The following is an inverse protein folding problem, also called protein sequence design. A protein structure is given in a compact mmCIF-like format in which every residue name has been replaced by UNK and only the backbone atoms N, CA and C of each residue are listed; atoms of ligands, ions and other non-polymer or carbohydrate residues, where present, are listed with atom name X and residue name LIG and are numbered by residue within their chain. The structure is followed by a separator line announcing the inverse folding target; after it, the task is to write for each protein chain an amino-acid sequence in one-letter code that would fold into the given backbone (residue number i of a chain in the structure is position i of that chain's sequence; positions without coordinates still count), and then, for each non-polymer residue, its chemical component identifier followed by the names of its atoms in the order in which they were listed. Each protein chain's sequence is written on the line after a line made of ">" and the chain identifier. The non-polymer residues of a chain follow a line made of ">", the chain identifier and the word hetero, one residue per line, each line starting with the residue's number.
data_IF_766348206698
#
_entry.id   IF_766348206698
#
_cell.length_a   1.000
_cell.length_b   1.000
_cell.length_c   1.000
_cell.angle_alpha   90.00
_cell.angle_beta   90.00
_cell.angle_gamma   90.00
#
_symmetry.space_group_name_H-M   'P 1'
#
loop_
_entity.id
_entity.type
_entity.pdbx_description
1 polymer ?
#
# COMPACT_ATOMS: atom_id res chain seq x y z
N UNK A 1 -33.03 -58.33 32.32
CA UNK A 1 -32.79 -56.97 33.25
C UNK A 1 -32.95 -56.09 31.49
N UNK A 2 -33.81 -55.15 31.10
CA UNK A 2 -33.75 -54.62 29.91
C UNK A 2 -33.47 -53.21 30.58
N UNK A 3 -32.05 -52.50 29.82
CA UNK A 3 -31.75 -51.42 29.70
C UNK A 3 -32.13 -50.51 28.81
N UNK A 4 -33.25 -49.49 29.57
CA UNK A 4 -33.58 -48.60 28.29
C UNK A 4 -33.31 -47.26 27.92
N UNK A 5 -32.17 -46.85 26.80
CA UNK A 5 -31.70 -45.94 26.86
C UNK A 5 -32.43 -44.82 26.61
N UNK A 6 -32.60 -43.38 26.99
CA UNK A 6 -32.95 -42.48 26.68
C UNK A 6 -32.62 -41.85 25.56
N UNK A 7 -33.09 -41.32 24.33
CA UNK A 7 -32.53 -40.63 23.45
C UNK A 7 -32.82 -39.37 23.90
N UNK A 8 -31.71 -38.68 24.18
CA UNK A 8 -32.33 -36.54 24.45
C UNK A 8 -32.00 -36.51 23.23
N UNK A 9 -33.97 -36.30 22.02
CA UNK A 9 -33.98 -35.20 21.10
C UNK A 9 -33.71 -33.66 21.60
N UNK A 10 -32.70 -33.40 21.23
CA UNK A 10 -31.85 -31.77 20.96
C UNK A 10 -32.48 -31.24 20.06
N UNK A 11 -34.16 -30.70 20.04
CA UNK A 11 -34.76 -29.16 19.30
C UNK A 11 -33.47 -28.35 18.83
N UNK A 12 -33.38 -28.40 17.99
CA UNK A 12 -32.77 -27.05 17.05
C UNK A 12 -33.42 -25.99 16.91
N UNK A 13 -33.92 -25.31 17.42
CA UNK A 13 -34.93 -24.16 17.09
C UNK A 13 -34.40 -23.43 15.96
N UNK A 14 -34.49 -23.74 15.04
CA UNK A 14 -34.09 -22.38 13.67
C UNK A 14 -35.65 -21.54 14.28
N UNK A 15 -34.82 -20.78 14.93
CA UNK A 15 -35.49 -18.77 14.93
C UNK A 15 -35.27 -19.01 13.32
N UNK A 16 -36.53 -19.18 12.57
CA UNK A 16 -36.75 -18.00 11.44
C UNK A 16 -37.67 -16.89 11.83
N UNK A 17 -36.64 -15.61 12.32
CA UNK A 17 -37.24 -14.33 12.09
C UNK A 17 -37.93 -13.82 11.18
N UNK A 18 -39.25 -13.90 11.28
CA UNK A 18 -40.08 -13.30 10.17
C UNK A 18 -39.77 -12.02 10.55
N UNK A 19 -39.38 -11.27 8.87
CA UNK A 19 -39.31 -10.08 8.47
C UNK A 19 -40.61 -9.27 8.07
N UNK A 20 -41.63 -8.97 8.92
CA UNK A 20 -42.13 -8.24 9.01
C UNK A 20 -42.51 -6.73 9.78
N UNK A 21 -41.16 -6.71 10.32
CA UNK A 21 -41.14 -5.08 10.57
C UNK A 21 -40.63 -4.47 9.47
N UNK A 22 -41.11 -3.22 9.05
CA UNK A 22 -41.04 -2.22 7.74
C UNK A 22 -40.43 -1.67 8.41
N UNK A 23 -38.86 -1.64 8.57
CA UNK A 23 -37.84 -1.03 8.84
C UNK A 23 -37.47 0.03 7.55
N UNK A 24 -37.78 1.43 8.48
CA UNK A 24 -37.70 2.58 7.58
C UNK A 24 -36.27 2.85 6.56
N UNK A 25 -36.34 2.74 5.04
CA UNK A 25 -35.03 2.74 4.99
C UNK A 25 -34.74 4.84 4.72
N UNK A 26 -33.87 4.85 5.62
CA UNK A 26 -33.85 6.21 5.56
C UNK A 26 -32.56 6.98 4.80
N UNK A 27 -32.84 7.88 4.43
CA UNK A 27 -32.03 9.10 3.24
C UNK A 27 -30.62 9.19 4.42
N UNK A 28 -29.83 8.10 3.93
CA UNK A 28 -28.21 8.19 4.47
C UNK A 28 -27.66 8.69 2.89
N UNK A 29 -26.73 9.89 3.36
CA UNK A 29 -25.73 10.44 2.75
C UNK A 29 -24.41 9.58 2.83
N UNK A 30 -23.46 9.48 1.83
CA UNK A 30 -22.39 9.00 1.61
C UNK A 30 -21.21 10.05 1.85
N UNK A 31 -20.64 10.76 2.74
CA UNK A 31 -19.85 9.36 3.94
C UNK A 31 -21.38 9.82 5.19
N UNK A 32 -21.21 7.93 5.69
CA UNK A 32 -22.38 8.17 6.72
C UNK A 32 -21.82 8.26 7.90
N UNK A 33 -22.38 9.68 8.48
CA UNK A 33 -21.91 9.72 9.81
C UNK A 33 -22.38 9.09 10.99
N UNK A 34 -22.61 9.19 11.98
CA UNK A 34 -22.68 8.67 13.77
C UNK A 34 -21.76 9.66 14.69
N UNK A 35 -21.89 10.02 14.83
CA UNK A 35 -21.58 11.48 15.62
C UNK A 35 -19.54 11.07 15.50
N UNK A 36 -18.73 10.60 16.07
CA UNK A 36 -17.87 10.57 16.10
C UNK A 36 -17.01 9.58 15.07
N UNK A 37 -18.16 8.83 14.39
CA UNK A 37 -18.41 7.59 13.85
C UNK A 37 -18.61 8.05 12.57
N UNK A 38 -17.27 7.76 11.34
CA UNK A 38 -18.00 7.59 9.91
C UNK A 38 -17.56 7.25 9.07
N UNK A 39 -18.66 6.36 8.25
CA UNK A 39 -18.10 5.43 7.64
C UNK A 39 -18.17 5.86 6.16
N UNK A 40 -17.58 5.80 5.37
CA UNK A 40 -16.67 6.23 3.26
C UNK A 40 -16.95 5.19 3.12
N UNK A 41 -18.29 5.17 1.97
CA UNK A 41 -18.32 3.73 0.84
C UNK A 41 -17.28 4.26 -0.69
N UNK A 42 -16.70 3.96 -0.81
CA UNK A 42 -15.70 4.27 -2.05
C UNK A 42 -16.31 3.54 -3.38
N UNK A 43 -16.01 1.91 -2.84
CA UNK A 43 -16.77 1.26 -4.11
C UNK A 43 -17.51 0.41 -3.64
N UNK A 44 -18.01 -0.72 -4.32
CA UNK A 44 -19.20 -2.20 -3.64
C UNK A 44 -18.15 -2.92 -2.94
N UNK A 45 -16.60 -2.36 -2.82
CA UNK A 45 -15.87 -3.55 -2.19
C UNK A 45 -14.47 -3.08 -1.24
N UNK A 46 -14.97 -1.76 -1.43
CA UNK A 46 -14.19 -0.89 -0.43
C UNK A 46 -14.71 0.28 -0.14
N UNK A 47 -14.46 0.67 1.75
CA UNK A 47 -15.18 1.29 2.51
C UNK A 47 -14.12 2.39 3.61
N UNK A 48 -13.77 3.32 4.08
CA UNK A 48 -13.65 3.63 4.42
C UNK A 48 -14.34 3.91 6.27
N UNK A 49 -13.69 3.50 7.29
CA UNK A 49 -14.08 3.85 8.72
C UNK A 49 -12.99 4.74 9.39
N UNK A 50 -13.50 5.72 10.16
CA UNK A 50 -12.83 6.91 10.92
C UNK A 50 -13.88 6.61 12.13
N UNK A 51 -13.08 7.06 13.20
CA UNK A 51 -13.16 7.69 14.58
C UNK A 51 -12.18 9.14 14.89
N UNK A 52 -12.61 10.15 14.85
CA UNK A 52 -12.26 11.34 15.57
C UNK A 52 -13.11 12.05 16.99
N UNK A 53 -12.21 11.97 17.57
CA UNK A 53 -12.23 12.51 19.20
C UNK A 53 -13.23 13.76 19.11
N UNK A 54 -13.01 14.79 18.40
CA UNK A 54 -13.82 16.28 17.90
C UNK A 54 -14.90 15.42 17.29
N UNK A 55 -15.53 14.95 16.86
CA UNK A 55 -16.14 14.75 15.49
C UNK A 55 -15.71 15.22 14.05
N UNK A 56 -14.79 15.70 14.20
CA UNK A 56 -13.80 16.44 12.51
C UNK A 56 -13.33 15.12 11.98
N UNK A 57 -13.85 15.38 10.98
CA UNK A 57 -12.98 14.29 10.04
C UNK A 57 -12.22 14.50 8.95
N UNK A 58 -11.17 13.42 9.15
CA UNK A 58 -10.04 14.01 7.88
C UNK A 58 -10.36 13.72 6.28
N UNK A 59 -10.70 15.07 5.28
CA UNK A 59 -10.78 14.99 4.35
C UNK A 59 -9.40 15.12 3.49
N UNK A 60 -8.20 15.56 3.88
CA UNK A 60 -6.97 16.02 3.44
C UNK A 60 -6.07 14.57 2.80
N UNK A 61 -5.84 14.61 1.31
CA UNK A 61 -4.55 13.76 0.94
C UNK A 61 -3.58 13.25 1.89
N UNK A 62 -3.84 11.43 1.86
CA UNK A 62 -2.02 11.39 2.81
C UNK A 62 -1.63 10.57 1.76
N UNK A 63 -0.18 10.15 2.94
CA UNK A 63 0.55 9.20 1.60
C UNK A 63 -0.22 7.93 1.01
N UNK A 64 -0.96 7.57 1.35
CA UNK A 64 -1.60 6.20 0.88
C UNK A 64 -3.05 7.10 -0.04
N UNK A 65 -3.83 7.77 0.69
CA UNK A 65 -5.01 8.10 0.08
C UNK A 65 -5.19 9.68 -0.74
N UNK A 66 -4.24 9.33 -1.96
CA UNK A 66 -4.21 10.36 -2.74
C UNK A 66 -5.43 11.13 -3.29
N UNK A 67 -6.70 10.00 -3.55
CA UNK A 67 -7.83 10.43 -3.97
C UNK A 67 -8.77 10.72 -3.19
N UNK A 68 -10.15 11.10 -3.00
CA UNK A 68 -11.07 11.25 -1.94
C UNK A 68 -12.13 11.36 -2.46
N UNK A 69 -11.98 11.89 -4.22
CA UNK A 69 -13.39 12.08 -4.75
C UNK A 69 -14.27 11.20 -5.22
N UNK A 70 -13.93 9.77 -4.96
CA UNK A 70 -14.95 8.82 -5.36
C UNK A 70 -15.58 8.33 -4.43
N UNK A 71 -16.92 8.39 -4.31
CA UNK A 71 -17.95 7.98 -3.42
C UNK A 71 -18.99 7.05 -4.33
N UNK A 72 -19.23 6.10 -3.08
CA UNK A 72 -20.32 4.78 -4.16
C UNK A 72 -22.14 5.77 -3.80
N UNK A 73 -22.88 5.51 -4.73
CA UNK A 73 -24.01 6.02 -4.70
C UNK A 73 -25.07 4.86 -4.21
N UNK A 74 -24.86 3.67 -4.91
CA UNK A 74 -25.74 2.98 -4.81
C UNK A 74 -25.16 2.00 -4.01
N UNK A 75 -26.28 2.29 -2.78
CA UNK A 75 -26.14 1.55 -1.47
C UNK A 75 -27.61 1.83 -0.76
N UNK A 76 -27.45 0.67 0.79
CA UNK A 76 -28.55 1.27 1.18
C UNK A 76 -28.69 1.48 2.75
N UNK A 77 -29.01 2.00 3.53
CA UNK A 77 -28.99 1.80 4.82
C UNK A 77 -30.07 1.42 5.47
N UNK A 78 -30.09 0.54 6.09
CA UNK A 78 -31.28 0.12 7.23
C UNK A 78 -31.35 0.73 9.06
N UNK A 79 -32.40 0.57 9.52
CA UNK A 79 -32.05 0.94 10.80
C UNK A 79 -32.56 -0.24 11.56
N UNK A 80 -31.73 -1.48 12.66
CA UNK A 80 -32.48 -2.49 12.91
C UNK A 80 -33.11 -2.16 14.12
N UNK A 81 -33.06 -0.81 14.67
CA UNK A 81 -33.37 -0.47 16.41
C UNK A 81 -31.93 -0.45 17.31
N UNK A 82 -32.16 -0.76 18.03
CA UNK A 82 -31.10 -0.46 18.80
C UNK A 82 -29.77 0.23 18.94
N UNK A 83 -29.57 1.18 18.21
CA UNK A 83 -28.92 2.13 17.82
C UNK A 83 -27.86 1.32 16.27
N UNK A 84 -28.70 0.30 16.05
CA UNK A 84 -28.10 -0.74 14.95
C UNK A 84 -28.29 -0.59 13.66
N UNK A 85 -27.82 -0.80 12.70
CA UNK A 85 -27.46 -0.53 11.09
C UNK A 85 -27.45 -1.47 10.72
N UNK A 86 -27.53 -1.80 9.38
CA UNK A 86 -27.65 -2.53 8.51
C UNK A 86 -27.00 -1.42 7.03
N UNK A 87 -26.04 -1.82 6.86
CA UNK A 87 -25.27 -1.12 5.42
C UNK A 87 -25.04 -2.28 4.41
N UNK A 88 -25.47 -1.93 3.26
CA UNK A 88 -25.55 -2.44 2.08
C UNK A 88 -25.07 -1.85 0.94
N UNK A 89 -23.62 -2.51 0.27
CA UNK A 89 -23.61 -2.49 -1.16
C UNK A 89 -24.29 -3.76 -2.22
N UNK A 90 -23.81 -3.57 -3.22
CA UNK A 90 -24.06 -4.86 -4.13
C UNK A 90 -22.69 -6.00 -3.64
N UNK A 91 -22.46 -5.70 -2.86
CA UNK A 91 -21.23 -6.85 -2.56
C UNK A 91 -21.28 -7.33 -1.20
N UNK A 92 -20.87 -6.25 -0.59
CA UNK A 92 -21.21 -6.64 1.05
C UNK A 92 -22.44 -5.96 1.78
N UNK A 93 -22.58 -6.91 3.11
CA UNK A 93 -23.49 -6.13 4.02
C UNK A 93 -22.81 -6.05 5.40
N UNK A 94 -22.63 -5.27 6.34
CA UNK A 94 -21.67 -4.60 7.00
C UNK A 94 -22.82 -4.39 8.33
N UNK A 95 -22.81 -4.81 9.30
CA UNK A 95 -23.85 -4.09 10.77
C UNK A 95 -22.67 -3.57 11.87
N UNK A 96 -23.51 -2.58 11.82
CA UNK A 96 -22.42 -1.42 12.91
C UNK A 96 -23.44 -1.23 14.04
N UNK A 97 -23.39 -1.19 15.19
CA UNK A 97 -24.22 -1.05 16.42
C UNK A 97 -23.03 0.65 16.99
N UNK A 98 -23.81 1.82 17.18
CA UNK A 98 -23.66 3.08 17.36
C UNK A 98 -23.04 2.60 18.29
N UNK A 99 -22.36 2.76 19.59
CA UNK A 99 -22.03 2.11 20.81
C UNK A 99 -21.16 4.11 21.32
N UNK A 100 -20.90 4.67 20.41
CA UNK A 100 -19.76 5.70 20.24
C UNK A 100 -18.73 5.69 20.51
N UNK A 101 -18.36 4.39 20.32
CA UNK A 101 -16.68 3.86 20.78
C UNK A 101 -15.89 3.21 19.30
N UNK A 102 -14.43 3.41 18.61
CA UNK A 102 -13.99 3.47 17.66
C UNK A 102 -14.45 1.73 17.19
N UNK A 103 -14.45 1.79 15.87
CA UNK A 103 -15.03 0.68 15.20
C UNK A 103 -14.06 -0.58 15.77
N UNK A 104 -14.77 -1.77 15.95
CA UNK A 104 -14.17 -2.72 16.71
C UNK A 104 -15.02 -4.24 16.41
N UNK A 105 -14.28 -5.41 17.10
CA UNK A 105 -14.92 -6.41 17.39
C UNK A 105 -16.57 -6.55 17.47
N UNK A 106 -16.94 -5.55 18.30
CA UNK A 106 -18.23 -5.65 19.47
C UNK A 106 -19.34 -5.18 18.12
N UNK A 107 -18.83 -3.95 18.07
CA UNK A 107 -19.42 -2.99 16.87
C UNK A 107 -19.65 -3.13 15.71
N UNK A 108 -18.88 -3.77 15.11
CA UNK A 108 -18.52 -3.62 13.06
C UNK A 108 -18.38 -4.78 12.97
N UNK A 109 -18.99 -5.34 11.96
CA UNK A 109 -19.09 -6.75 11.48
C UNK A 109 -19.43 -6.39 9.82
N UNK A 110 -18.60 -7.18 9.12
CA UNK A 110 -18.37 -7.58 7.74
C UNK A 110 -18.80 -8.73 7.15
N UNK A 111 -20.39 -8.56 6.14
CA UNK A 111 -20.59 -10.13 5.74
C UNK A 111 -19.93 -9.89 4.10
N UNK A 112 -19.41 -10.96 3.45
CA UNK A 112 -19.25 -10.89 2.05
C UNK A 112 -19.30 -12.45 1.52
N UNK A 113 -18.95 -12.84 0.49
CA UNK A 113 -18.36 -13.77 -0.35
C UNK A 113 -17.13 -14.10 -0.96
N UNK A 114 -16.63 -15.73 -0.81
CA UNK A 114 -15.43 -16.27 -0.81
C UNK A 114 -15.90 -17.35 -0.80
N UNK A 115 -15.46 -17.69 -2.39
CA UNK A 115 -15.76 -18.98 -3.09
C UNK A 115 -17.14 -19.36 -3.19
N UNK A 116 -18.13 -18.56 -3.24
CA UNK A 116 -19.40 -18.91 -3.55
C UNK A 116 -19.93 -18.87 -1.97
N UNK A 117 -19.51 -18.73 -0.70
CA UNK A 117 -19.78 -18.88 0.93
C UNK A 117 -19.89 -17.64 1.64
N UNK A 118 -20.97 -17.57 2.68
CA UNK A 118 -20.90 -15.95 2.63
C UNK A 118 -19.28 -16.09 4.03
N UNK A 119 -18.95 -15.49 4.17
CA UNK A 119 -17.71 -15.26 4.70
C UNK A 119 -17.97 -13.73 6.19
N UNK A 120 -17.70 -13.85 7.31
CA UNK A 120 -17.74 -13.11 8.09
C UNK A 120 -15.97 -12.71 8.48
N UNK A 121 -15.68 -10.69 8.81
CA UNK A 121 -14.92 -10.61 9.87
C UNK A 121 -15.18 -8.89 10.41
N UNK A 122 -14.48 -8.62 11.36
CA UNK A 122 -14.29 -7.54 12.10
C UNK A 122 -13.39 -6.99 11.87
N UNK A 123 -13.09 -5.58 12.15
CA UNK A 123 -12.10 -5.00 11.98
C UNK A 123 -10.70 -5.12 12.64
N UNK A 124 -10.71 -6.34 13.56
CA UNK A 124 -9.62 -6.38 14.51
C UNK A 124 -9.59 -8.11 14.65
N UNK A 125 -9.89 -8.54 13.39
CA UNK A 125 -9.33 -9.88 12.22
C UNK A 125 -8.02 -9.78 12.62
N UNK A 126 -7.69 -11.06 12.24
CA UNK A 126 -6.57 -10.95 12.10
C UNK A 126 -6.71 -12.12 10.58
N UNK A 127 -5.83 -12.03 9.54
CA UNK A 127 -5.63 -12.89 8.09
C UNK A 127 -4.65 -13.74 8.72
N UNK A 128 -4.62 -14.93 7.68
CA UNK A 128 -3.61 -15.97 7.93
C UNK A 128 -3.22 -16.08 6.81
N UNK A 129 -4.01 -16.12 5.64
CA UNK A 129 -3.55 -16.37 4.22
C UNK A 129 -3.20 -15.50 2.97
N UNK A 130 -2.04 -13.92 4.11
CA UNK A 130 -2.02 -13.23 3.19
C UNK A 130 -0.95 -13.58 2.28
N UNK A 131 -0.87 -13.25 0.82
CA UNK A 131 -0.46 -13.72 -0.19
C UNK A 131 1.10 -13.21 -0.17
N UNK A 132 1.62 -12.58 0.76
CA UNK A 132 2.66 -11.21 0.83
C UNK A 132 2.93 -9.45 0.10
N UNK A 133 3.22 -9.25 0.43
CA UNK A 133 3.64 -8.01 -0.46
C UNK A 133 5.35 -7.95 -0.87
N UNK A 134 6.01 -6.70 -0.04
CA UNK A 134 7.55 -6.33 -1.05
C UNK A 134 8.00 -6.62 0.48
N UNK A 135 9.54 -6.65 0.32
CA UNK A 135 10.44 -6.49 1.01
C UNK A 135 10.99 -5.15 1.23
N UNK A 136 11.40 -4.11 2.04
CA UNK A 136 12.19 -3.02 1.73
C UNK A 136 13.42 -3.07 0.92
N UNK A 137 14.37 -3.89 1.63
CA UNK A 137 15.68 -4.41 0.90
C UNK A 137 16.02 -5.65 1.24
N UNK A 138 16.65 -6.72 0.43
CA UNK A 138 17.50 -7.69 0.46
C UNK A 138 19.15 -7.35 0.75
N UNK A 139 19.94 -6.33 0.98
CA UNK A 139 20.96 -5.86 1.23
C UNK A 139 21.65 -6.77 2.51
N UNK A 140 22.41 -6.57 2.32
CA UNK A 140 23.28 -7.87 3.56
C UNK A 140 22.29 -9.03 3.94
N UNK A 141 21.16 -9.11 3.12
CA UNK A 141 20.50 -10.71 3.60
C UNK A 141 21.12 -12.02 2.62
N UNK A 142 21.35 -12.70 3.53
CA UNK A 142 22.00 -14.52 3.43
C UNK A 142 21.18 -15.45 3.68
N UNK A 143 19.73 -15.02 4.41
CA UNK A 143 18.93 -16.22 4.61
C UNK A 143 17.27 -15.87 4.08
N UNK A 144 16.77 -16.90 4.11
CA UNK A 144 15.43 -16.45 3.88
C UNK A 144 14.99 -15.16 4.71
N UNK A 145 13.93 -14.35 4.29
CA UNK A 145 13.76 -13.27 4.88
C UNK A 145 12.05 -13.67 4.95
N UNK A 146 11.22 -12.90 6.31
CA UNK A 146 9.60 -12.81 6.06
C UNK A 146 9.57 -11.80 4.65
N UNK A 147 8.78 -12.14 4.64
CA UNK A 147 7.92 -10.94 3.40
C UNK A 147 6.70 -10.18 4.20
N UNK A 148 6.42 -8.85 4.23
CA UNK A 148 5.32 -8.49 4.31
C UNK A 148 4.26 -8.82 3.90
N UNK A 149 3.08 -8.44 4.70
CA UNK A 149 1.41 -8.73 4.63
C UNK A 149 1.49 -7.59 3.21
N UNK A 150 0.76 -7.99 1.98
CA UNK A 150 0.58 -7.31 0.91
C UNK A 150 -1.21 -6.73 1.09
N UNK A 151 -1.46 -6.52 -0.44
CA UNK A 151 -3.05 -6.08 0.10
C UNK A 151 -3.82 -7.48 -0.39
N UNK A 152 -3.14 -8.28 -0.90
CA UNK A 152 -4.03 -9.49 -1.26
C UNK A 152 -4.20 -10.15 -0.40
N UNK A 153 -5.19 -11.49 0.10
CA UNK A 153 -5.01 -12.72 0.82
C UNK A 153 -6.38 -13.48 0.67
N UNK A 154 -6.06 -14.48 0.71
CA UNK A 154 -6.56 -15.70 0.42
C UNK A 154 -7.92 -15.95 1.54
N UNK A 155 -7.88 -14.89 2.26
CA UNK A 155 -9.24 -14.97 3.27
C UNK A 155 -10.11 -13.69 2.41
N UNK A 156 -10.01 -13.47 1.54
CA UNK A 156 -10.74 -12.52 0.82
C UNK A 156 -11.08 -10.81 1.06
N UNK A 157 -10.02 -10.65 2.43
CA UNK A 157 -10.13 -8.96 2.70
C UNK A 157 -8.40 -8.56 3.18
N UNK A 158 -8.56 -7.25 3.12
CA UNK A 158 -7.57 -6.79 3.89
C UNK A 158 -7.77 -5.27 4.38
N UNK A 159 -7.30 -5.03 5.69
CA UNK A 159 -7.04 -3.92 6.25
C UNK A 159 -5.91 -2.80 6.19
N UNK A 160 -5.80 -1.49 5.67
CA UNK A 160 -4.67 -0.64 5.19
C UNK A 160 -4.96 0.31 6.60
N UNK A 161 -4.29 0.69 7.65
CA UNK A 161 -4.39 1.60 8.87
C UNK A 161 -3.66 2.84 8.10
N UNK A 162 -4.36 3.88 8.23
CA UNK A 162 -4.04 5.18 7.41
C UNK A 162 -3.93 5.87 8.96
N UNK A 163 -4.27 4.90 10.14
CA UNK A 163 -3.92 6.35 10.93
C UNK A 163 -2.95 6.88 11.57
N UNK A 164 -3.02 7.86 11.99
CA UNK A 164 -1.41 8.89 12.57
C UNK A 164 -0.93 8.58 11.34
N UNK A 165 -0.99 8.45 9.97
CA UNK A 165 -0.14 8.96 8.92
C UNK A 165 0.04 10.14 8.42
N UNK A 166 1.35 10.78 8.19
CA UNK A 166 1.47 12.06 7.51
C UNK A 166 0.60 12.32 6.56
N UNK A 167 -0.11 13.57 6.14
CA UNK A 167 -1.16 14.32 5.50
C UNK A 167 -0.30 15.19 4.74
N UNK A 168 -0.67 15.37 3.02
CA UNK A 168 0.05 16.01 2.00
C UNK A 168 -0.83 17.64 2.43
N UNK A 169 -0.35 18.36 2.56
CA UNK A 169 -0.84 20.11 2.97
C UNK A 169 0.13 21.18 2.27
N UNK A 170 -0.18 21.90 0.57
CA UNK A 170 0.36 22.53 0.55
C UNK A 170 1.76 22.09 -0.24
N UNK A 171 1.53 20.88 -0.75
CA UNK A 171 2.27 20.07 -1.50
C UNK A 171 3.58 19.65 -0.72
N UNK A 172 3.21 19.61 0.85
CA UNK A 172 4.69 18.78 1.27
C UNK A 172 3.85 17.76 2.78
N UNK A 173 4.27 17.37 3.50
CA UNK A 173 4.55 16.31 4.29
C UNK A 173 3.96 17.16 5.53
N UNK A 174 3.00 16.86 6.43
CA UNK A 174 2.34 17.48 7.49
C UNK A 174 1.65 16.66 8.25
N UNK A 175 2.00 16.65 9.77
CA UNK A 175 1.43 16.28 10.87
C UNK A 175 -0.13 16.13 10.62
N UNK A 176 -0.68 14.69 11.02
CA UNK A 176 -2.04 14.71 10.88
C UNK A 176 -2.91 15.08 12.89
N UNK A 177 -3.84 15.46 12.86
CA UNK A 177 -4.33 15.59 14.11
C UNK A 177 -4.52 14.91 14.65
N UNK A 178 -3.92 14.88 15.88
CA UNK A 178 -4.31 13.47 17.19
C UNK A 178 -5.79 13.14 17.37
N UNK A 179 -6.43 14.15 16.99
CA UNK A 179 -8.15 13.55 17.13
C UNK A 179 -8.48 12.78 16.40
N UNK A 180 -7.30 12.25 15.28
CA UNK A 180 -8.22 11.40 14.23
C UNK A 180 -7.68 9.56 15.17
N UNK A 181 -8.27 9.14 15.88
CA UNK A 181 -7.63 8.29 16.67
C UNK A 181 -7.81 6.78 15.49
N UNK A 182 -8.86 6.66 14.64
CA UNK A 182 -8.50 5.77 13.40
C UNK A 182 -9.27 6.44 12.13
N UNK A 183 -8.07 5.15 12.03
CA UNK A 183 -8.68 5.67 10.25
C UNK A 183 -8.19 4.58 9.32
N UNK A 184 -8.92 3.46 9.09
CA UNK A 184 -9.20 2.27 8.51
C UNK A 184 -9.89 2.07 6.70
N UNK A 185 -8.51 1.55 6.21
CA UNK A 185 -9.19 1.39 4.46
C UNK A 185 -9.52 -0.12 4.14
N UNK A 186 -10.61 -0.57 4.34
CA UNK A 186 -10.95 -2.21 4.50
C UNK A 186 -11.57 -2.56 2.57
N UNK A 187 -10.71 -3.34 2.08
CA UNK A 187 -10.71 -3.68 1.06
C UNK A 187 -11.26 -5.07 1.16
N UNK A 188 -12.37 -5.60 0.85
CA UNK A 188 -13.49 -6.60 0.87
C UNK A 188 -13.45 -6.98 -1.04
N UNK A 189 -12.88 -8.25 -1.01
CA UNK A 189 -12.79 -8.39 -2.50
C UNK A 189 -13.78 -9.81 -2.86
N UNK A 190 -13.28 -10.40 -1.50
CA UNK A 190 -13.29 -11.87 -1.86
C UNK A 190 -12.16 -12.48 -2.91
N UNK A 191 -12.59 -13.57 -3.58
CA UNK A 191 -11.80 -14.16 -4.92
C UNK A 191 -11.30 -13.26 -5.94
N UNK A 192 -11.75 -11.44 -6.11
CA UNK A 192 -11.46 -11.07 -6.80
C UNK A 192 -10.36 -10.16 -6.19
N UNK A 193 -9.34 -10.36 -6.73
CA UNK A 193 -7.93 -9.79 -6.99
C UNK A 193 -7.99 -8.37 -7.50
N UNK A 194 -8.07 -8.78 -8.88
CA UNK A 194 -8.42 -7.76 -9.88
C UNK A 194 -8.93 -6.37 -9.21
N UNK A 195 -10.38 -6.65 -9.19
CA UNK A 195 -11.08 -5.78 -8.15
C UNK A 195 -10.35 -5.08 -6.89
N UNK A 196 -9.38 -5.67 -6.28
CA UNK A 196 -8.87 -5.17 -4.68
C UNK A 196 -7.52 -4.13 -5.69
N UNK A 197 -7.14 -4.54 -6.47
CA UNK A 197 -6.16 -3.87 -7.56
C UNK A 197 -6.19 -2.53 -7.84
N UNK A 198 -7.62 -2.68 -8.53
CA UNK A 198 -8.38 -1.56 -9.15
C UNK A 198 -8.91 -0.40 -7.98
N UNK A 199 -9.41 -1.08 -7.19
CA UNK A 199 -9.96 -0.01 -5.41
C UNK A 199 -8.83 0.15 -5.13
N UNK A 200 -7.56 -0.05 -4.76
CA UNK A 200 -6.35 0.45 -4.49
C UNK A 200 -6.17 1.34 -5.57
N UNK A 201 -6.21 1.55 -6.89
CA UNK A 201 -5.80 2.31 -7.71
C UNK A 201 -6.39 3.82 -7.75
N UNK A 202 -7.91 3.36 -6.95
CA UNK A 202 -9.20 4.23 -7.22
C UNK A 202 -8.83 5.21 -5.71
N UNK A 203 -7.71 5.12 -4.81
CA UNK A 203 -7.80 5.73 -3.81
C UNK A 203 -6.09 6.62 -4.07
N UNK A 204 -5.12 5.50 -4.35
CA UNK A 204 -4.04 5.38 -4.09
C UNK A 204 -2.88 6.37 -5.19
N UNK A 205 -4.06 6.75 -6.35
CA UNK A 205 -3.83 7.00 -8.02
C UNK A 205 -3.21 5.54 -8.76
N UNK A 206 -3.55 6.18 -10.12
CA UNK A 206 -2.33 5.20 -10.94
C UNK A 206 -0.55 4.76 -10.74
N UNK A 207 -0.44 3.77 -11.06
CA UNK A 207 1.38 3.67 -10.90
C UNK A 207 1.33 4.10 -12.50
N UNK A 208 2.09 5.07 -12.81
CA UNK A 208 2.80 5.64 -13.92
C UNK A 208 3.50 4.87 -14.65
N UNK A 209 3.04 4.40 -16.03
CA UNK A 209 3.62 3.78 -16.89
C UNK A 209 5.28 4.41 -17.04
N UNK A 210 6.67 3.84 -16.57
CA UNK A 210 7.57 3.95 -16.43
C UNK A 210 8.07 3.63 -18.45
N UNK A 211 9.04 4.47 -18.49
CA UNK A 211 9.80 3.84 -19.61
C UNK A 211 10.38 3.23 -20.16
N UNK A 212 10.21 2.51 -21.58
CA UNK A 212 10.80 1.06 -21.14
C UNK A 212 12.49 0.66 -21.12
N UNK A 213 13.10 1.22 -21.08
CA UNK A 213 14.51 1.10 -20.88
C UNK A 213 14.54 1.12 -19.45
N UNK A 214 14.33 1.37 -18.27
CA UNK A 214 14.05 1.36 -17.55
C UNK A 214 13.61 -0.38 -16.93
N UNK A 215 12.92 -0.81 -17.61
CA UNK A 215 12.36 -2.34 -17.45
C UNK A 215 13.94 -3.18 -18.56
N UNK A 216 14.75 -2.70 -19.15
CA UNK A 216 15.79 -3.26 -19.88
C UNK A 216 16.78 -3.88 -18.78
N UNK A 217 17.92 -3.97 -19.72
CA UNK A 217 19.43 -4.41 -19.03
C UNK A 217 20.04 -3.83 -18.57
N UNK A 218 20.79 -3.59 -16.94
CA UNK A 218 21.36 -2.88 -16.41
C UNK A 218 22.56 -3.09 -15.96
N UNK A 219 23.67 -2.65 -16.22
CA UNK A 219 24.85 -2.77 -15.95
C UNK A 219 25.89 -2.01 -14.56
N UNK A 220 25.83 -2.41 -13.68
CA UNK A 220 26.47 -1.75 -12.49
C UNK A 220 27.80 -2.67 -11.93
N UNK A 221 28.85 -1.83 -11.70
CA UNK A 221 29.90 -2.81 -11.15
C UNK A 221 31.03 -1.84 -10.27
N UNK A 222 31.08 -1.70 -8.94
CA UNK A 222 31.79 -0.99 -8.08
C UNK A 222 33.27 -1.38 -8.78
N UNK A 223 33.83 -0.67 -9.50
CA UNK A 223 35.15 -0.43 -10.27
C UNK A 223 35.50 1.07 -10.63
N UNK A 224 36.92 1.51 -10.37
CA UNK A 224 36.73 2.72 -10.79
C UNK A 224 37.27 3.05 -12.58
N UNK A 225 36.23 2.73 -12.99
CA UNK A 225 36.25 2.73 -14.69
C UNK A 225 36.42 4.32 -14.97
N UNK A 226 37.76 4.30 -16.11
CA UNK A 226 37.49 5.64 -16.66
C UNK A 226 36.50 6.11 -17.83
N UNK A 227 36.61 6.94 -18.32
CA UNK A 227 35.40 7.08 -19.51
C UNK A 227 35.45 6.18 -20.99
N UNK A 228 36.78 6.17 -21.26
CA UNK A 228 36.96 4.97 -22.16
C UNK A 228 36.90 3.39 -22.04
N UNK A 229 36.98 3.29 -20.47
CA UNK A 229 36.27 1.94 -20.22
C UNK A 229 34.65 1.68 -20.38
N UNK A 230 34.42 2.73 -20.24
CA UNK A 230 33.21 2.76 -20.32
C UNK A 230 32.57 2.45 -21.26
N UNK A 231 32.88 3.29 -22.15
CA UNK A 231 32.64 3.09 -24.10
C UNK A 231 33.06 1.80 -24.36
N UNK A 232 34.35 1.27 -24.08
CA UNK A 232 34.94 -0.30 -24.57
C UNK A 232 33.64 -1.43 -24.00
N UNK A 233 33.21 -0.81 -22.70
CA UNK A 233 32.51 -2.06 -22.17
C UNK A 233 30.95 -2.15 -23.15
N UNK A 234 30.55 -0.68 -23.09
CA UNK A 234 29.30 -0.68 -24.17
C UNK A 234 29.67 -1.47 -25.44
N UNK A 235 30.87 -1.06 -26.08
CA UNK A 235 30.60 -1.60 -27.56
C UNK A 235 31.15 -3.12 -27.47
N UNK A 236 31.46 -3.94 -26.30
CA UNK A 236 31.64 -5.37 -25.85
C UNK A 236 30.47 -5.89 -25.66
N UNK A 237 29.76 -5.12 -25.66
CA UNK A 237 28.13 -5.85 -25.36
C UNK A 237 27.37 -5.41 -26.63
N UNK A 238 27.50 -4.96 -27.56
CA UNK A 238 27.20 -4.75 -28.59
C UNK A 238 27.96 -5.45 -29.95
N UNK A 239 29.15 -5.75 -29.60
CA UNK A 239 29.97 -6.90 -30.84
C UNK A 239 29.55 -8.50 -30.37
N UNK A 240 29.50 -8.96 -28.94
CA UNK A 240 28.69 -9.84 -28.47
C UNK A 240 27.20 -10.32 -28.57
N UNK A 241 26.39 -9.30 -28.98
CA UNK A 241 25.11 -9.37 -29.68
C UNK A 241 24.26 -9.81 -28.11
N UNK A 242 24.88 -8.63 -27.30
CA UNK A 242 24.31 -8.72 -25.48
C UNK A 242 23.61 -7.33 -25.44
N UNK A 243 22.30 -7.76 -24.96
CA UNK A 243 21.54 -6.35 -24.99
C UNK A 243 21.95 -5.48 -23.64
N UNK A 244 22.03 -4.36 -23.79
CA UNK A 244 22.27 -2.87 -22.73
C UNK A 244 21.51 -2.30 -22.87
N UNK A 245 20.63 -1.48 -22.10
CA UNK A 245 19.89 -0.08 -22.08
C UNK A 245 20.49 1.17 -20.74
N UNK A 246 20.78 0.30 -19.83
CA UNK A 246 21.52 1.15 -18.76
C UNK A 246 22.68 0.83 -17.95
N UNK A 247 23.59 1.83 -17.79
CA UNK A 247 25.12 1.94 -17.41
C UNK A 247 24.73 2.90 -16.34
N UNK A 248 24.93 1.91 -14.95
CA UNK A 248 25.39 2.78 -13.68
C UNK A 248 26.72 3.22 -13.49
N UNK A 249 27.02 4.46 -13.08
CA UNK A 249 28.71 4.79 -12.92
C UNK A 249 28.09 4.76 -11.34
N UNK A 250 29.24 3.69 -10.84
CA UNK A 250 29.43 3.37 -9.41
C UNK A 250 30.30 4.48 -8.82
N UNK A 251 30.39 4.73 -7.75
CA UNK A 251 30.90 5.16 -6.88
C UNK A 251 31.59 5.88 -7.12
N UNK A 252 32.65 5.19 -8.09
CA UNK A 252 34.48 6.49 -8.44
C UNK A 252 33.84 7.56 -9.48
N UNK A 253 32.62 7.88 -10.39
CA UNK A 253 32.15 8.55 -10.81
C UNK A 253 32.25 10.17 -10.17
N UNK A 254 32.31 10.33 -8.82
CA UNK A 254 32.55 11.25 -8.17
C UNK A 254 34.27 11.28 -7.31
N UNK A 255 34.83 12.42 -6.79
CA UNK A 255 35.89 12.10 -5.96
C UNK A 255 35.34 11.46 -4.60
N UNK A 256 35.95 10.28 -4.60
CA UNK A 256 36.06 9.72 -3.64
C UNK A 256 37.13 9.77 -2.15
N UNK A 257 38.24 10.30 -2.56
CA UNK A 257 39.77 10.58 -1.73
C UNK A 257 38.51 11.55 -0.12
N UNK A 258 39.10 10.65 0.55
CA UNK A 258 39.13 11.38 1.75
C UNK A 258 39.81 12.42 2.99
N UNK A 259 40.73 12.57 1.85
CA UNK A 259 41.60 13.41 2.17
C UNK A 259 40.81 15.19 2.03
N UNK A 260 39.92 15.43 0.55
CA UNK A 260 39.26 16.11 0.35
C UNK A 260 38.36 16.48 1.13
N UNK A 261 38.43 17.45 2.26
CA UNK A 261 37.64 18.24 2.55
C UNK A 261 36.93 18.16 4.13
N UNK A 262 36.84 17.18 4.54
CA UNK A 262 35.86 16.70 5.91
C UNK A 262 36.53 17.11 7.21
N UNK A 263 38.00 16.59 7.18
CA UNK A 263 38.48 16.48 8.42
C UNK A 263 37.95 15.05 9.31
N UNK A 264 37.08 14.25 9.34
CA UNK A 264 36.90 13.04 9.45
C UNK A 264 37.81 11.84 9.01
N UNK A 265 38.23 10.93 9.45
CA UNK A 265 39.03 10.36 9.11
C UNK A 265 38.36 8.33 9.25
N UNK A 266 36.85 8.66 8.94
CA UNK A 266 35.96 7.84 8.88
C UNK A 266 35.25 7.66 7.51
N UNK A 267 35.09 8.96 7.10
CA UNK A 267 34.67 9.20 5.88
C UNK A 267 35.50 8.99 4.25
N UNK A 268 34.70 7.76 3.85
CA UNK A 268 35.71 7.43 2.44
C UNK A 268 34.94 8.23 1.21
N UNK A 269 34.68 9.77 1.31
CA UNK A 269 34.16 10.85 0.66
C UNK A 269 33.11 9.28 -0.92
N UNK A 270 32.10 9.23 0.05
CA UNK A 270 31.14 8.34 -0.66
C UNK A 270 29.55 9.39 -1.17
N UNK A 271 29.75 10.24 -0.46
CA UNK A 271 28.69 11.54 -0.11
C UNK A 271 29.47 12.12 -1.16
N UNK A 272 28.99 13.03 -2.53
CA UNK A 272 29.42 13.86 -3.01
C UNK A 272 28.94 13.75 -4.44
N UNK A 273 29.16 15.37 -4.92
CA UNK A 273 28.92 15.50 -6.72
C UNK A 273 29.89 16.29 -7.47
N UNK A 274 31.06 15.82 -6.90
CA UNK A 274 31.97 16.64 -7.88
C UNK A 274 32.63 15.61 -8.54
N UNK A 275 32.43 15.38 -9.93
CA UNK A 275 32.90 14.87 -10.76
C UNK A 275 34.37 14.26 -10.89
N UNK A 276 34.52 13.10 -10.45
CA UNK A 276 36.05 12.43 -10.80
C UNK A 276 36.68 12.71 -12.09
N UNK A 277 37.57 14.00 -12.43
CA UNK A 277 38.31 14.54 -13.56
C UNK A 277 39.11 13.48 -14.46
N UNK A 278 40.02 12.99 -12.84
CA UNK A 278 40.88 11.97 -13.43
C UNK A 278 40.82 10.77 -14.23
N UNK A 279 39.30 10.04 -13.66
CA UNK A 279 38.87 9.00 -14.50
C UNK A 279 37.63 9.35 -15.63
N UNK A 280 36.77 10.67 -15.44
CA UNK A 280 36.15 11.29 -16.46
C UNK A 280 36.50 12.58 -16.44
N UNK A 281 37.30 12.87 -17.36
CA UNK A 281 37.99 14.21 -17.79
C UNK A 281 36.40 15.23 -18.60
N UNK A 282 35.62 14.97 -19.14
CA UNK A 282 34.44 15.05 -19.75
C UNK A 282 33.39 14.05 -19.51
N UNK A 283 32.60 14.79 -18.80
CA UNK A 283 31.41 14.01 -18.32
C UNK A 283 29.95 14.26 -19.39
N UNK A 284 30.38 15.19 -19.74
CA UNK A 284 29.42 15.59 -20.65
C UNK A 284 29.43 14.94 -22.05
N UNK A 285 30.55 14.90 -22.68
CA UNK A 285 30.92 13.80 -23.98
C UNK A 285 30.87 12.70 -23.51
N UNK A 286 31.62 12.02 -22.24
CA UNK A 286 30.76 10.75 -22.36
C UNK A 286 29.82 10.42 -22.43
N UNK A 287 28.92 11.03 -21.46
CA UNK A 287 27.31 10.98 -21.31
C UNK A 287 26.53 11.12 -22.75
N UNK A 288 26.98 11.88 -23.60
CA UNK A 288 26.70 12.42 -24.70
C UNK A 288 26.54 11.01 -25.70
N UNK A 289 27.85 10.80 -25.59
CA UNK A 289 28.27 9.80 -26.67
C UNK A 289 28.16 8.40 -26.43
N UNK A 290 27.74 7.89 -25.43
CA UNK A 290 26.74 6.84 -24.62
C UNK A 290 25.50 6.81 -25.04
N UNK A 291 24.56 8.22 -25.38
CA UNK A 291 23.14 8.42 -25.80
C UNK A 291 23.18 7.83 -27.05
N UNK A 292 24.02 8.48 -27.95
CA UNK A 292 24.26 8.43 -29.33
C UNK A 292 24.36 6.74 -29.50
N UNK A 293 24.61 5.49 -28.46
CA UNK A 293 24.94 4.32 -28.46
C UNK A 293 23.78 3.58 -27.91
N UNK A 294 22.13 4.55 -27.55
CA UNK A 294 21.09 4.33 -26.74
C UNK A 294 21.72 4.10 -25.42
N UNK A 295 22.33 4.11 -24.81
CA UNK A 295 22.43 3.84 -23.35
C UNK A 295 22.23 4.85 -22.66
N UNK A 296 21.34 4.76 -21.48
CA UNK A 296 20.82 5.76 -20.67
C UNK A 296 21.85 5.25 -19.24
N UNK A 297 22.41 6.34 -18.94
CA UNK A 297 23.26 6.82 -17.24
C UNK A 297 22.29 6.93 -16.52
N UNK A 298 23.07 6.53 -15.34
CA UNK A 298 22.23 6.47 -14.00
C UNK A 298 23.74 6.63 -13.26
N UNK A 299 23.91 7.74 -12.37
CA UNK A 299 25.01 7.95 -10.99
C UNK A 299 24.40 6.76 -9.59
N UNK A 300 25.47 6.41 -9.21
CA UNK A 300 24.93 5.16 -7.94
C UNK A 300 25.88 6.72 -6.73
N UNK A 301 25.05 6.80 -5.57
CA UNK A 301 24.86 7.58 -5.02
C UNK A 301 24.55 6.64 -3.55
N UNK A 302 25.78 7.27 -2.66
CA UNK A 302 25.49 6.95 -1.11
C UNK A 302 25.83 7.85 0.04
N UNK A 303 24.69 8.72 -0.18
CA UNK A 303 24.46 9.68 1.11
C UNK A 303 24.94 9.40 2.75
N UNK A 304 25.91 8.78 2.63
CA UNK A 304 26.78 7.85 4.05
C UNK A 304 26.62 8.59 5.13
N UNK A 305 27.34 9.72 4.58
CA UNK A 305 27.91 10.89 5.58
C UNK A 305 27.10 12.16 5.65
N UNK A 306 25.88 12.06 5.27
CA UNK A 306 25.14 13.29 4.98
C UNK A 306 25.16 14.61 3.58
N UNK A 307 24.70 15.03 3.11
CA UNK A 307 24.71 15.92 1.98
C UNK A 307 24.98 17.59 2.59
#
# INVERSE_FOLDING_TARGET
>A
MKVFVKLSTIFFACLAFSLNDVYAASNFNNPIVFGNNRITLITPTLFRLEYALDGKFLDSTTMFAYTRDTLLSDFKVTELGDNKFLIETKALRMVYENDGFPFGIHNFTVFFKLNGEEKKFTVRNIHKNNLGGAISTLDRVNQKVPVEDGLLSRDGWYIINDTGKEILSDGWIASRDKSHVQDLYCFVYGDDYKAALMDLGAISGHVPMTRKYIHGVWYCRYWPYTADEYEKLVQEYRVNDFPLDNLVFDMDWHTVDAKVGTGHASSRGWTGYTWNKTLIPDPKGLIDNLKLDHINVCLNEHPHDGI
#
